data_IF_378111464335
#
_entry.id   IF_378111464335
#
_cell.length_a   1.000
_cell.length_b   1.000
_cell.length_c   1.000
_cell.angle_alpha   90.00
_cell.angle_beta   90.00
_cell.angle_gamma   90.00
#
_symmetry.space_group_name_H-M   'P 1'
#
loop_
_entity.id
_entity.type
_entity.pdbx_description
1 polymer ?
#
# COMPACT_ATOMS: atom_id res chain seq x y z
N UNK A 1 16.25 7.43 16.72
CA UNK A 1 16.18 8.26 15.51
C UNK A 1 15.28 9.71 16.43
N UNK A 2 15.52 10.83 15.71
CA UNK A 2 14.98 12.07 16.46
C UNK A 2 13.19 12.23 16.12
N UNK A 3 12.80 13.05 16.52
CA UNK A 3 11.05 13.37 16.05
C UNK A 3 11.37 14.04 14.72
N UNK A 4 12.41 14.84 14.61
CA UNK A 4 12.04 15.25 13.52
C UNK A 4 12.71 14.72 12.23
N UNK A 5 13.65 13.69 13.04
CA UNK A 5 14.41 12.67 11.59
C UNK A 5 13.04 12.26 11.15
N UNK A 6 12.61 11.27 12.29
CA UNK A 6 11.48 10.59 11.48
C UNK A 6 9.89 11.09 10.60
N UNK A 7 9.97 12.57 11.36
CA UNK A 7 8.98 13.42 10.49
C UNK A 7 9.67 13.54 9.35
N UNK A 8 10.67 13.88 8.81
CA UNK A 8 10.96 14.16 7.72
C UNK A 8 11.56 12.95 6.87
N UNK A 9 11.90 12.11 7.71
CA UNK A 9 11.86 10.33 6.53
C UNK A 9 10.26 10.45 6.35
N UNK A 10 9.25 10.00 6.95
CA UNK A 10 7.88 10.36 6.14
C UNK A 10 7.69 11.52 5.73
N UNK A 11 7.62 12.49 5.46
CA UNK A 11 6.83 13.62 4.49
C UNK A 11 7.11 13.24 2.90
N UNK A 12 7.73 12.83 2.37
CA UNK A 12 7.55 12.34 1.24
C UNK A 12 6.70 11.11 0.74
N UNK A 13 6.25 10.32 1.83
CA UNK A 13 5.21 8.92 1.77
C UNK A 13 3.64 9.96 2.49
N UNK A 14 3.84 11.15 2.89
CA UNK A 14 3.12 11.29 3.16
C UNK A 14 2.33 12.50 2.30
N UNK A 15 3.01 12.59 1.60
CA UNK A 15 2.72 13.61 0.44
C UNK A 15 2.45 12.49 -0.75
N UNK A 16 3.04 12.05 -0.92
CA UNK A 16 2.66 10.83 -1.65
C UNK A 16 1.25 10.19 -1.73
N UNK A 17 0.90 10.23 -0.13
CA UNK A 17 -0.79 9.31 0.06
C UNK A 17 -1.65 10.63 -0.16
N UNK A 18 -1.01 11.82 -0.09
CA UNK A 18 -1.78 13.13 -0.75
C UNK A 18 -2.71 13.92 0.67
N UNK A 19 -1.49 13.36 1.94
CA UNK A 19 -1.68 14.35 3.05
C UNK A 19 -1.43 16.13 2.16
N UNK A 20 -1.71 17.42 3.05
CA UNK A 20 -1.47 18.68 2.59
C UNK A 20 0.56 18.66 3.22
N UNK A 21 1.23 18.89 2.62
CA UNK A 21 2.51 19.48 2.80
C UNK A 21 2.37 20.49 3.92
N UNK A 22 2.03 20.94 3.78
CA UNK A 22 1.64 22.37 5.23
C UNK A 22 1.12 21.83 6.31
N UNK A 23 -0.24 21.48 6.53
CA UNK A 23 -0.67 20.81 7.10
C UNK A 23 0.36 19.56 7.64
N UNK A 24 1.10 18.23 7.25
CA UNK A 24 2.13 17.84 8.04
C UNK A 24 2.76 19.08 8.65
N UNK A 25 3.43 19.59 7.92
CA UNK A 25 4.53 20.30 8.46
C UNK A 25 4.30 21.06 9.75
N UNK A 26 2.97 21.50 9.85
CA UNK A 26 2.78 21.99 11.09
C UNK A 26 2.17 21.10 11.78
N UNK A 27 1.72 19.86 11.81
CA UNK A 27 1.75 18.80 12.89
C UNK A 27 3.11 18.72 13.15
N UNK A 28 3.96 18.03 12.62
CA UNK A 28 4.83 17.66 13.37
C UNK A 28 6.10 18.39 13.66
N UNK A 29 6.07 19.84 12.94
CA UNK A 29 6.64 20.72 14.22
C UNK A 29 6.24 21.05 15.25
N UNK A 30 4.73 20.42 15.62
CA UNK A 30 4.38 20.97 16.96
C UNK A 30 5.23 19.30 17.92
N UNK A 31 5.49 18.56 17.17
CA UNK A 31 5.95 17.14 17.97
C UNK A 31 7.56 17.66 19.28
N UNK A 32 6.67 17.73 20.27
CA UNK A 32 8.38 17.73 21.36
C UNK A 32 9.11 15.81 21.25
N UNK A 33 7.97 14.71 21.06
CA UNK A 33 8.39 13.64 21.43
C UNK A 33 7.71 12.64 20.38
N UNK A 34 8.02 11.57 19.83
CA UNK A 34 7.83 10.65 18.65
C UNK A 34 6.50 10.27 19.65
N UNK A 35 6.13 10.00 20.79
CA UNK A 35 5.16 9.33 21.64
C UNK A 35 4.21 9.59 21.21
N UNK A 36 4.19 11.18 20.92
CA UNK A 36 2.69 12.37 20.30
C UNK A 36 2.07 11.86 19.01
N UNK A 37 3.24 11.42 18.19
CA UNK A 37 2.45 10.87 16.58
C UNK A 37 0.97 10.46 16.96
N UNK A 38 0.72 9.52 17.00
CA UNK A 38 0.07 8.82 17.44
C UNK A 38 -1.58 9.76 17.32
N UNK A 39 -1.09 10.31 18.70
CA UNK A 39 -2.24 11.43 18.88
C UNK A 39 -2.60 12.46 17.98
N UNK A 40 -1.40 13.01 17.78
CA UNK A 40 -1.31 14.37 16.56
C UNK A 40 -1.99 14.17 15.37
N UNK A 41 -1.66 12.81 14.93
CA UNK A 41 -2.44 12.69 13.50
C UNK A 41 -4.23 12.51 13.40
N UNK A 42 -4.48 11.10 14.87
CA UNK A 42 -5.69 11.64 15.03
C UNK A 42 -6.60 12.44 14.82
N UNK A 43 -5.80 13.07 15.97
CA UNK A 43 -6.53 14.79 16.44
C UNK A 43 -6.78 15.69 14.58
N UNK A 44 -5.72 15.46 14.19
CA UNK A 44 -5.75 15.86 12.48
C UNK A 44 -7.01 15.59 11.76
N UNK A 45 -6.46 14.28 12.01
CA UNK A 45 -8.09 13.23 11.38
C UNK A 45 -9.43 14.25 11.50
N UNK A 46 -9.19 13.86 13.19
CA UNK A 46 -10.62 14.38 13.84
C UNK A 46 -11.88 15.52 13.71
N UNK A 47 -10.08 16.49 13.39
CA UNK A 47 -10.38 17.91 12.71
C UNK A 47 -10.84 17.63 11.02
N UNK A 48 -10.64 17.10 9.97
CA UNK A 48 -11.36 16.88 8.97
C UNK A 48 -12.39 15.98 8.85
N UNK A 49 -12.64 15.15 10.15
CA UNK A 49 -13.95 14.69 10.04
C UNK A 49 -15.02 16.23 10.55
N UNK A 50 -14.34 16.97 11.44
CA UNK A 50 -15.28 18.13 11.85
C UNK A 50 -16.16 19.01 11.10
N UNK A 51 -14.52 19.37 9.73
CA UNK A 51 -14.56 19.54 8.60
C UNK A 51 -15.92 19.40 7.46
N UNK A 52 -15.91 18.30 7.54
CA UNK A 52 -16.76 17.52 6.82
C UNK A 52 -17.95 17.66 7.28
N UNK A 53 -18.84 17.43 8.47
CA UNK A 53 -19.70 17.65 9.38
C UNK A 53 -20.23 19.07 9.29
N UNK A 54 -19.28 20.05 8.88
CA UNK A 54 -19.66 21.58 8.28
C UNK A 54 -19.73 22.04 6.90
N UNK A 55 -19.81 21.10 6.16
CA UNK A 55 -19.81 21.04 4.96
C UNK A 55 -20.77 21.70 4.01
N UNK A 56 -20.62 22.89 3.38
CA UNK A 56 -21.87 22.72 2.20
C UNK A 56 -22.51 22.06 1.11
N UNK A 57 -21.82 20.69 0.79
CA UNK A 57 -22.23 20.17 -0.21
C UNK A 57 -21.69 18.19 0.06
N UNK A 58 -22.53 17.22 -0.31
CA UNK A 58 -21.50 15.99 0.06
C UNK A 58 -20.45 16.01 -0.59
N UNK A 59 -20.32 16.28 -1.77
CA UNK A 59 -18.71 16.41 -2.66
C UNK A 59 -17.25 16.89 -1.39
N UNK A 60 -18.10 17.89 -0.69
CA UNK A 60 -16.98 18.86 -0.04
C UNK A 60 -16.85 17.80 1.22
N UNK A 61 -18.01 17.36 2.20
CA UNK A 61 -17.53 16.82 2.78
C UNK A 61 -17.17 15.21 2.44
N UNK A 62 -17.22 14.54 1.41
CA UNK A 62 -16.58 13.52 1.11
C UNK A 62 -15.16 13.40 0.83
N UNK A 63 -14.72 14.66 0.31
CA UNK A 63 -13.14 14.94 0.24
C UNK A 63 -12.34 15.07 1.71
N UNK A 64 -13.36 16.08 2.66
CA UNK A 64 -12.79 16.36 4.18
C UNK A 64 -12.45 14.64 4.66
N UNK A 65 -13.48 13.54 4.32
CA UNK A 65 -13.40 12.68 5.21
C UNK A 65 -12.33 11.37 4.06
N UNK A 66 -12.00 11.85 3.34
CA UNK A 66 -11.10 11.14 2.24
C UNK A 66 -9.84 11.50 3.26
N UNK A 67 -9.49 12.82 3.30
CA UNK A 67 -8.20 13.59 4.17
C UNK A 67 -8.37 12.96 5.53
N UNK A 68 -9.38 12.92 6.50
CA UNK A 68 -9.60 12.39 7.73
C UNK A 68 -9.06 10.62 7.40
N UNK A 69 -9.69 9.96 6.60
CA UNK A 69 -8.80 8.65 6.58
C UNK A 69 -7.23 8.41 5.97
N UNK A 70 -7.12 9.24 5.36
CA UNK A 70 -5.13 9.20 5.24
C UNK A 70 -4.69 9.78 6.61
N UNK A 71 -5.42 11.10 7.31
CA UNK A 71 -4.37 11.20 8.55
C UNK A 71 -4.90 10.00 9.74
N UNK A 72 -5.90 9.35 9.32
CA UNK A 72 -5.86 8.23 10.41
C UNK A 72 -4.90 7.20 10.33
N UNK A 73 -4.88 7.29 9.07
CA UNK A 73 -3.63 5.75 8.55
C UNK A 73 -2.24 5.97 8.77
N UNK A 74 -2.10 7.70 8.92
CA UNK A 74 -0.69 7.79 8.98
C UNK A 74 -0.55 8.21 10.61
N UNK A 75 -1.25 7.94 11.41
CA UNK A 75 -1.48 7.77 12.89
C UNK A 75 -1.01 6.33 13.46
N UNK A 76 -0.75 5.34 12.53
CA UNK A 76 -0.69 4.36 12.69
C UNK A 76 0.83 3.81 12.34
N UNK A 77 2.02 5.02 11.40
CA UNK A 77 2.66 4.86 11.13
C UNK A 77 4.11 5.10 12.11
N UNK A 78 3.78 5.54 13.28
CA UNK A 78 4.62 5.62 14.38
C UNK A 78 3.99 5.15 15.46
N UNK A 79 4.77 5.31 16.81
CA UNK A 79 4.59 4.95 17.89
C UNK A 79 2.52 5.67 18.12
N UNK A 80 1.62 4.46 18.34
CA UNK A 80 0.57 4.77 18.80
C UNK A 80 0.09 3.76 19.40
N UNK A 81 -0.80 3.96 20.98
CA UNK A 81 -1.38 2.74 21.57
C UNK A 81 -3.12 2.65 21.15
N UNK A 82 -3.36 3.39 20.17
CA UNK A 82 -4.56 3.65 19.99
C UNK A 82 -4.39 3.27 18.14
N UNK A 83 -3.43 2.64 17.67
CA UNK A 83 -2.87 2.17 16.09
C UNK A 83 -4.45 0.99 15.48
N UNK A 84 -4.67 0.16 16.49
CA UNK A 84 -5.82 -0.17 15.77
C UNK A 84 -7.09 0.33 15.93
N UNK A 85 -7.59 1.68 16.70
CA UNK A 85 -8.88 2.25 16.45
C UNK A 85 -8.43 3.14 15.10
N UNK A 86 -7.32 3.58 15.43
CA UNK A 86 -6.99 4.66 13.94
C UNK A 86 -7.15 3.67 13.12
N UNK A 87 -6.72 2.60 12.24
CA UNK A 87 -7.04 2.02 10.92
C UNK A 87 -8.54 1.67 11.05
N UNK A 88 -9.36 1.63 12.05
CA UNK A 88 -10.79 1.02 11.66
C UNK A 88 -11.09 2.56 12.11
N UNK A 89 -11.07 3.98 12.64
CA UNK A 89 -11.13 5.06 11.66
C UNK A 89 -10.78 5.49 10.56
N UNK A 90 -9.98 4.66 9.65
CA UNK A 90 -8.96 5.39 8.70
C UNK A 90 -10.30 4.77 7.60
N UNK A 91 -10.49 3.55 7.72
CA UNK A 91 -11.60 2.40 6.91
C UNK A 91 -13.08 3.23 7.12
N UNK A 92 -13.28 3.49 8.10
CA UNK A 92 -14.63 4.02 8.69
C UNK A 92 -15.01 5.40 7.67
N UNK A 93 -14.02 6.42 7.54
CA UNK A 93 -13.99 7.90 7.23
C UNK A 93 -13.67 7.30 5.61
N UNK A 94 -13.03 6.66 5.05
CA UNK A 94 -12.91 5.99 4.09
C UNK A 94 -14.07 5.78 3.37
N UNK A 95 -15.17 5.11 3.62
CA UNK A 95 -16.18 4.39 3.48
C UNK A 95 -17.59 5.11 3.18
N UNK A 96 -17.23 6.01 4.29
CA UNK A 96 -18.21 7.40 4.23
C UNK A 96 -17.77 8.11 2.80
N UNK A 97 -16.67 8.87 2.70
CA UNK A 97 -16.31 9.27 1.66
C UNK A 97 -16.63 8.71 0.50
N UNK A 98 -16.49 7.50 0.07
CA UNK A 98 -16.94 7.32 -0.76
C UNK A 98 -18.34 6.50 -1.19
N UNK A 99 -19.24 6.62 -0.26
CA UNK A 99 -20.51 6.99 0.31
C UNK A 99 -20.90 7.84 -0.75
N UNK A 100 -20.39 9.10 -0.74
CA UNK A 100 -20.39 10.30 -1.05
C UNK A 100 -20.04 10.70 -2.57
N UNK A 101 -18.77 10.49 -2.80
CA UNK A 101 -18.31 10.44 -3.87
C UNK A 101 -18.06 9.93 -4.90
N UNK A 102 -18.04 8.65 -4.16
CA UNK A 102 -18.65 7.05 -5.53
C UNK A 102 -19.48 5.90 -5.16
N UNK A 103 -20.82 6.54 -5.62
CA UNK A 103 -21.87 5.30 -4.93
C UNK A 103 -21.75 4.01 -5.43
N UNK A 104 -20.96 4.08 -6.23
CA UNK A 104 -20.77 2.90 -6.79
C UNK A 104 -20.25 1.70 -6.26
N UNK A 105 -19.13 2.48 -5.79
CA UNK A 105 -18.10 1.73 -4.92
C UNK A 105 -18.46 0.59 -3.84
N UNK A 106 -17.94 -0.76 -3.98
CA UNK A 106 -18.29 -1.63 -2.85
C UNK A 106 -16.98 -1.94 -1.83
N UNK A 107 -18.04 -2.23 -0.59
CA UNK A 107 -16.78 -2.85 0.24
C UNK A 107 -16.97 -4.51 -0.02
N UNK A 108 -16.11 -4.99 0.08
CA UNK A 108 -15.93 -6.44 -0.27
C UNK A 108 -14.81 -6.97 0.81
N UNK A 109 -15.36 -7.98 1.76
CA UNK A 109 -14.79 -8.65 2.47
C UNK A 109 -14.56 -9.98 2.25
N UNK A 110 -14.01 -11.16 2.69
CA UNK A 110 -13.68 -12.25 3.12
C UNK A 110 -12.82 -12.83 3.89
N UNK A 111 -12.36 -14.32 3.87
CA UNK A 111 -11.43 -15.00 4.75
C UNK A 111 -9.84 -14.47 4.60
N UNK A 112 -9.88 -13.60 5.28
CA UNK A 112 -7.85 -12.78 5.37
C UNK A 112 -7.95 -11.50 4.22
N UNK A 113 -9.52 -11.05 3.94
CA UNK A 113 -9.08 -9.53 3.19
C UNK A 113 -10.37 -9.21 3.45
N UNK A 114 -10.10 -7.62 3.44
CA UNK A 114 -11.02 -6.81 3.03
C UNK A 114 -10.69 -5.51 2.57
N UNK A 115 -11.88 -4.80 1.33
CA UNK A 115 -11.59 -4.02 0.66
C UNK A 115 -12.45 -2.51 -0.22
N UNK A 116 -11.84 -2.05 -0.91
CA UNK A 116 -12.77 -1.18 -1.33
C UNK A 116 -12.91 -1.90 -3.17
N UNK A 117 -13.97 -1.81 -3.69
CA UNK A 117 -13.79 -2.06 -5.31
C UNK A 117 -15.00 -0.63 -5.99
N UNK A 118 -13.74 -0.28 -6.65
CA UNK A 118 -14.17 1.01 -7.54
C UNK A 118 -14.00 1.01 -8.58
N UNK A 119 -14.96 1.65 -9.72
CA UNK A 119 -14.79 1.65 -11.23
C UNK A 119 -16.02 0.94 -12.03
N UNK A 120 -15.86 1.44 -13.00
CA UNK A 120 -17.21 0.50 -13.97
C UNK A 120 -17.58 -0.70 -13.62
N UNK A 121 -18.56 -1.19 -13.26
CA UNK A 121 -19.13 -2.70 -13.39
C UNK A 121 -18.76 -3.56 -14.64
N UNK A 122 -18.18 -2.67 -15.70
CA UNK A 122 -18.32 -3.31 -17.09
C UNK A 122 -16.61 -3.25 -17.68
N UNK A 123 -15.60 -3.11 -16.64
CA UNK A 123 -13.92 -2.77 -16.47
C UNK A 123 -14.22 -4.17 -17.53
N UNK A 124 -13.11 -4.17 -18.16
CA UNK A 124 -12.50 -5.18 -18.66
C UNK A 124 -11.21 -5.90 -18.19
N UNK A 125 -11.19 -5.67 -17.54
CA UNK A 125 -10.25 -5.89 -16.18
C UNK A 125 -9.90 -5.16 -14.62
N UNK A 126 -9.54 -5.72 -13.65
CA UNK A 126 -9.32 -5.49 -12.42
C UNK A 126 -8.68 -5.39 -11.92
N UNK A 127 -7.87 -4.79 -11.14
CA UNK A 127 -6.61 -4.36 -11.11
C UNK A 127 -6.72 -4.05 -8.91
N UNK A 128 -6.09 -5.76 -8.50
CA UNK A 128 -5.99 -5.31 -7.11
C UNK A 128 -4.85 -4.53 -6.43
N UNK A 129 -4.98 -3.65 -5.72
CA UNK A 129 -4.18 -2.90 -4.93
C UNK A 129 -3.60 -3.53 -3.95
N UNK A 130 -2.44 -3.87 -3.68
CA UNK A 130 -1.99 -5.09 -2.10
C UNK A 130 -0.64 -3.90 -1.65
N UNK A 131 -1.26 -3.46 -0.28
CA UNK A 131 -0.30 -2.57 0.19
C UNK A 131 0.93 -2.96 1.14
N UNK A 132 2.07 -2.38 1.79
CA UNK A 132 3.19 -2.75 2.30
C UNK A 132 3.11 -3.75 3.66
N UNK A 133 4.07 -3.58 4.50
CA UNK A 133 3.90 -4.09 6.02
C UNK A 133 3.16 -3.20 7.01
N UNK A 134 3.48 -2.10 6.72
CA UNK A 134 2.82 -0.81 7.79
C UNK A 134 1.47 -0.32 6.98
N UNK A 135 1.48 -0.50 5.56
CA UNK A 135 0.35 0.10 4.87
C UNK A 135 -1.03 -0.33 5.15
N UNK A 136 -1.91 0.85 4.38
CA UNK A 136 -3.40 0.29 4.24
C UNK A 136 -3.79 0.61 3.02
N UNK A 137 -4.64 -0.33 2.41
CA UNK A 137 -5.85 0.63 1.44
C UNK A 137 -6.10 2.21 1.26
N UNK A 138 -6.01 2.73 2.41
CA UNK A 138 -6.35 4.33 2.37
C UNK A 138 -4.92 5.22 1.84
N UNK A 139 -3.72 4.30 1.88
CA UNK A 139 -2.31 5.24 1.48
C UNK A 139 -2.57 5.31 -0.31
N UNK A 140 -3.02 4.36 -0.89
CA UNK A 140 -2.19 4.27 -2.52
C UNK A 140 -3.58 5.29 -3.46
N UNK A 141 -4.52 6.10 -2.89
CA UNK A 141 -5.19 6.95 -3.47
C UNK A 141 -5.16 7.65 -4.99
N UNK A 142 -3.65 8.09 -5.25
CA UNK A 142 -3.56 8.75 -6.55
C UNK A 142 -3.07 7.49 -7.68
N UNK A 143 -2.68 6.17 -6.85
CA UNK A 143 -2.06 5.08 -8.18
C UNK A 143 -3.95 5.02 -8.21
N UNK A 144 -4.70 4.60 -7.56
CA UNK A 144 -5.82 3.97 -7.65
C UNK A 144 -6.87 4.60 -8.62
N UNK A 145 -6.72 6.54 -8.54
CA UNK A 145 -7.23 7.40 -9.17
C UNK A 145 -6.28 7.37 -11.00
N UNK A 146 -5.44 6.94 -10.60
CA UNK A 146 -4.68 7.45 -11.74
C UNK A 146 -5.36 5.93 -12.61
N UNK A 147 -5.41 4.48 -12.14
CA UNK A 147 -5.65 3.67 -12.60
C UNK A 147 -7.60 3.75 -12.88
N UNK A 148 -8.36 3.63 -11.98
CA UNK A 148 -9.26 4.39 -12.21
C UNK A 148 -9.76 5.41 -13.35
N UNK A 149 -8.78 6.26 -14.22
CA UNK A 149 -8.87 7.15 -14.90
C UNK A 149 -8.48 7.02 -16.08
N UNK A 150 -8.21 5.26 -16.27
CA UNK A 150 -7.87 4.50 -17.55
C UNK A 150 -8.80 2.93 -17.64
N UNK A 151 -10.06 3.38 -17.28
CA UNK A 151 -11.27 2.75 -17.01
C UNK A 151 -11.17 0.99 -16.79
N UNK A 152 -10.08 0.85 -15.60
CA UNK A 152 -9.93 -0.69 -14.41
C UNK A 152 -10.70 -0.46 -13.53
N UNK A 153 -11.62 -1.36 -13.38
CA UNK A 153 -11.80 -1.54 -12.11
C UNK A 153 -10.70 -1.45 -11.37
N UNK A 154 -10.94 -1.11 -9.89
CA UNK A 154 -10.00 -1.10 -8.78
C UNK A 154 -10.22 -1.37 -7.26
N UNK A 155 -9.56 -2.58 -6.68
CA UNK A 155 -9.98 -3.10 -5.90
C UNK A 155 -8.67 -2.90 -4.48
N UNK A 156 -8.75 -1.65 -3.73
CA UNK A 156 -7.62 -1.48 -3.07
C UNK A 156 -8.24 -2.16 -1.64
N UNK A 157 -7.20 -3.36 -1.13
CA UNK A 157 -7.06 -4.19 -0.22
C UNK A 157 -6.45 -4.17 1.11
N UNK A 158 -7.00 -4.61 2.00
CA UNK A 158 -5.73 -4.74 3.42
C UNK A 158 -6.20 -6.30 3.60
N UNK A 159 -5.05 -7.34 3.28
CA UNK A 159 -4.31 -8.26 3.76
C UNK A 159 -3.94 -8.83 4.88
N UNK A 160 -3.55 -9.85 5.67
CA UNK A 160 -3.39 -10.36 7.07
C UNK A 160 -1.97 -9.62 7.53
N UNK A 161 -1.79 -8.83 8.55
CA UNK A 161 -1.02 -7.99 9.19
C UNK A 161 -1.01 -6.48 8.52
N UNK A 162 -2.36 -6.06 7.50
CA UNK A 162 -2.05 -4.68 6.88
C UNK A 162 -3.28 -4.23 7.29
N UNK A 163 -3.18 -2.49 7.09
CA UNK A 163 -4.27 -1.83 7.57
C UNK A 163 -5.50 -2.30 8.49
N UNK A 164 -6.67 -2.39 8.05
CA UNK A 164 -7.49 -3.09 8.89
C UNK A 164 -7.73 -4.38 9.76
N UNK A 165 -7.22 -4.72 9.01
CA UNK A 165 -6.40 -6.87 9.35
C UNK A 165 -5.45 -6.73 10.49
N UNK A 166 -4.20 -5.47 10.73
CA UNK A 166 -3.00 -5.83 11.73
C UNK A 166 -3.40 -5.87 12.70
N UNK A 167 -4.77 -5.60 13.75
CA UNK A 167 -4.58 -5.96 14.99
C UNK A 167 -5.51 -7.26 15.40
N UNK A 168 -5.77 -8.21 14.17
CA UNK A 168 -6.21 -9.42 14.30
C UNK A 168 -5.82 -9.77 13.39
N UNK A 169 -4.53 -10.33 13.03
CA UNK A 169 -3.92 -11.16 11.69
C UNK A 169 -2.56 -10.54 11.68
N UNK A 170 -1.59 -11.40 11.78
CA UNK A 170 -0.25 -11.36 11.38
C UNK A 170 0.07 -11.36 9.64
N UNK A 171 1.51 -11.15 9.35
CA UNK A 171 2.08 -11.57 7.87
C UNK A 171 2.42 -12.85 7.39
N UNK A 172 1.77 -13.27 5.89
CA UNK A 172 2.09 -14.70 5.84
C UNK A 172 3.09 -14.51 4.48
N UNK A 173 3.80 -15.60 4.34
CA UNK A 173 4.78 -15.46 2.71
C UNK A 173 3.81 -15.68 1.75
N UNK A 174 2.85 -16.99 1.85
CA UNK A 174 2.03 -17.42 0.87
C UNK A 174 0.59 -16.51 0.38
N UNK A 175 1.07 -15.63 -0.30
CA UNK A 175 -0.13 -14.38 -0.27
C UNK A 175 -1.01 -14.84 -1.79
N UNK A 176 -0.44 -15.44 -2.62
CA UNK A 176 -0.83 -16.19 -3.83
C UNK A 176 -2.68 -16.79 -2.82
N UNK A 177 -2.60 -17.40 -1.75
CA UNK A 177 -4.03 -17.82 -1.35
C UNK A 177 -4.95 -16.76 -0.74
N UNK A 178 -3.87 -15.54 -0.44
CA UNK A 178 -5.23 -14.31 0.23
C UNK A 178 -5.61 -13.77 -1.25
N UNK A 179 -4.61 -13.80 -2.38
CA UNK A 179 -5.03 -13.48 -3.99
C UNK A 179 -6.36 -13.65 -4.44
N UNK A 180 -5.65 -15.38 -4.26
CA UNK A 180 -7.21 -16.39 -5.19
C UNK A 180 -8.28 -16.50 -4.42
N UNK A 181 -8.69 -15.89 -3.24
CA UNK A 181 -9.59 -15.96 -2.35
C UNK A 181 -10.43 -14.25 -3.08
N UNK A 182 -9.40 -13.49 -2.97
CA UNK A 182 -10.03 -12.41 -3.39
C UNK A 182 -10.22 -12.11 -5.16
N UNK A 183 -9.56 -12.76 -6.17
CA UNK A 183 -10.33 -13.02 -7.25
C UNK A 183 -11.30 -13.86 -7.56
N UNK A 184 -11.09 -15.10 -6.29
CA UNK A 184 -12.57 -15.71 -6.22
C UNK A 184 -14.04 -15.13 -5.54
N UNK A 185 -14.29 -13.80 -5.03
CA UNK A 185 -14.62 -13.01 -4.60
C UNK A 185 -15.04 -12.14 -5.92
N UNK A 186 -13.93 -11.75 -6.17
CA UNK A 186 -14.25 -10.47 -7.21
C UNK A 186 -14.74 -11.00 -8.70
N UNK A 187 -14.33 -12.37 -8.96
CA UNK A 187 -14.62 -12.61 -10.41
C UNK A 187 -14.42 -11.87 -11.54
N UNK A 188 -13.21 -11.12 -11.85
CA UNK A 188 -12.69 -10.23 -12.68
C UNK A 188 -12.50 -10.73 -14.08
N UNK A 189 -13.21 -10.04 -15.29
CA UNK A 189 -12.71 -10.64 -16.95
C UNK A 189 -10.95 -10.67 -16.94
N UNK A 190 -10.56 -10.00 -16.44
CA UNK A 190 -9.15 -10.33 -16.31
C UNK A 190 -8.59 -9.36 -14.62
N UNK A 191 -7.44 -10.16 -14.14
CA UNK A 191 -7.07 -9.43 -13.00
C UNK A 191 -5.15 -8.94 -12.80
N UNK A 192 -5.52 -7.86 -12.67
CA UNK A 192 -3.96 -7.06 -12.42
C UNK A 192 -3.75 -6.91 -10.93
N UNK A 193 -2.42 -6.90 -10.76
CA UNK A 193 -2.13 -6.85 -9.68
C UNK A 193 -0.90 -5.67 -9.72
N UNK A 194 -1.21 -4.74 -8.35
CA UNK A 194 -0.06 -3.63 -8.25
C UNK A 194 0.50 -3.78 -6.72
N UNK A 195 1.45 -4.24 -6.58
CA UNK A 195 1.41 -4.48 -5.08
C UNK A 195 3.03 -3.52 -4.53
N UNK A 196 2.79 -2.63 -3.36
CA UNK A 196 3.91 -2.07 -3.08
C UNK A 196 4.55 -1.94 -1.63
N UNK A 197 5.97 -1.73 -1.80
CA UNK A 197 7.00 -1.96 -0.72
C UNK A 197 7.00 -3.93 -0.84
N UNK A 198 6.44 -4.20 0.83
CA UNK A 198 6.00 -5.24 1.02
C UNK A 198 4.73 -5.54 0.04
N UNK A 199 4.50 -5.35 -0.13
CA UNK A 199 3.42 -6.08 -1.38
C UNK A 199 3.87 -6.29 -2.76
N UNK A 200 5.19 -5.63 -3.36
CA UNK A 200 5.49 -6.13 -4.40
C UNK A 200 6.10 -7.85 -4.41
N UNK A 201 6.59 -7.64 -3.28
CA UNK A 201 6.72 -9.46 -2.95
C UNK A 201 5.58 -10.17 -3.31
N UNK A 202 4.12 -10.07 -2.54
CA UNK A 202 3.09 -10.39 -2.51
C UNK A 202 2.69 -10.72 -3.62
N UNK A 203 2.49 -9.80 -4.34
CA UNK A 203 2.01 -9.67 -6.40
C UNK A 203 3.11 -10.44 -6.49
N UNK A 204 4.36 -10.46 -6.44
CA UNK A 204 5.17 -11.20 -7.73
C UNK A 204 5.04 -12.91 -7.31
N UNK A 205 4.72 -12.77 -6.02
CA UNK A 205 4.53 -14.17 -5.31
C UNK A 205 3.06 -15.22 -6.08
N UNK A 206 2.29 -14.23 -6.09
CA UNK A 206 1.20 -14.51 -6.36
C UNK A 206 0.58 -14.60 -7.89
N UNK A 207 2.05 -13.75 -8.59
CA UNK A 207 1.63 -13.98 -10.48
C UNK A 207 2.90 -15.18 -10.35
N UNK A 208 3.34 -15.26 -9.71
CA UNK A 208 3.73 -17.24 -10.19
C UNK A 208 3.44 -17.96 -9.84
N UNK A 209 2.19 -17.91 -8.92
CA UNK A 209 1.44 -19.06 -8.38
C UNK A 209 -0.01 -19.31 -8.69
N UNK A 210 -0.67 -18.45 -8.94
CA UNK A 210 -1.87 -17.78 -9.42
C UNK A 210 -2.05 -17.73 -10.79
N UNK A 211 -2.50 -18.63 -11.82
CA UNK A 211 -2.53 -18.59 -13.07
C UNK A 211 -3.73 -17.46 -13.79
N UNK A 212 -4.53 -16.83 -13.34
CA UNK A 212 -5.17 -16.04 -13.22
C UNK A 212 -4.97 -14.96 -13.14
N UNK A 213 -3.14 -14.53 -12.55
CA UNK A 213 -3.45 -13.20 -12.48
C UNK A 213 -2.45 -12.75 -13.85
N UNK A 214 -3.00 -11.77 -15.13
CA UNK A 214 -2.86 -11.77 -15.69
C UNK A 214 -1.32 -10.13 -16.25
N UNK A 215 -1.26 -9.44 -15.29
CA UNK A 215 0.00 -8.64 -15.37
C UNK A 215 -0.07 -8.14 -13.92
N UNK A 216 1.31 -7.94 -13.43
CA UNK A 216 1.84 -7.33 -12.14
C UNK A 216 2.86 -6.00 -12.48
N UNK A 217 2.61 -5.55 -11.67
CA UNK A 217 3.48 -4.20 -11.27
C UNK A 217 3.88 -4.55 -9.98
N UNK A 218 5.46 -4.00 -9.48
CA UNK A 218 5.66 -4.13 -8.30
C UNK A 218 6.35 -2.41 -7.91
N UNK A 219 6.35 -1.94 -7.16
CA UNK A 219 6.94 -0.69 -6.48
C UNK A 219 7.32 -0.77 -5.20
N UNK A 220 8.90 -0.38 -5.54
CA UNK A 220 9.85 -0.52 -4.21
C UNK A 220 9.46 -2.17 -3.19
N UNK A 221 9.55 -3.01 -4.58
CA UNK A 221 9.02 -4.58 -4.19
C UNK A 221 10.94 -5.26 -3.61
N UNK A 222 10.28 -5.77 -2.42
CA UNK A 222 11.89 -6.85 -1.58
C UNK A 222 11.69 -7.93 -2.45
N UNK A 223 12.86 -8.46 -3.14
CA UNK A 223 13.14 -9.07 -4.19
C UNK A 223 13.55 -10.64 -3.00
N UNK A 224 14.21 -9.90 -2.19
CA UNK A 224 14.98 -10.96 -1.06
C UNK A 224 15.06 -9.79 0.39
N UNK A 225 14.60 -11.38 1.91
CA UNK A 225 14.80 -10.29 2.61
C UNK A 225 15.83 -11.16 3.50
N UNK A 226 17.00 -10.43 4.51
CA UNK A 226 17.84 -11.26 5.11
C UNK A 226 18.26 -10.99 6.65
N UNK A 227 17.27 -11.03 7.13
CA UNK A 227 17.08 -10.97 8.68
C UNK A 227 18.16 -10.16 9.71
N UNK A 228 19.37 -10.76 9.55
CA UNK A 228 20.61 -10.69 9.79
C UNK A 228 21.02 -9.27 9.74
N UNK A 229 20.67 -9.02 8.27
CA UNK A 229 21.19 -7.76 8.02
C UNK A 229 20.38 -6.50 8.07
N UNK A 230 19.11 -6.66 8.47
CA UNK A 230 17.70 -5.68 8.88
C UNK A 230 17.83 -4.54 10.22
N UNK A 231 17.44 -3.24 9.56
CA UNK A 231 17.97 -2.20 11.00
C UNK A 231 17.16 -2.54 11.79
N UNK A 232 17.50 -2.44 12.99
CA UNK A 232 16.74 -2.54 14.30
C UNK A 232 15.43 -1.86 14.15
N UNK A 233 14.95 -0.67 13.16
CA UNK A 233 13.61 0.10 13.17
C UNK A 233 12.37 -1.31 12.36
N UNK A 234 13.24 -1.84 11.31
CA UNK A 234 12.52 -3.04 10.29
C UNK A 234 12.60 -4.10 11.03
N UNK A 235 13.90 -4.54 12.09
CA UNK A 235 13.28 -5.51 12.85
C UNK A 235 12.22 -5.81 13.46
N UNK A 236 12.17 -4.61 14.45
CA UNK A 236 10.62 -4.10 15.39
C UNK A 236 9.76 -4.05 14.75
N UNK A 237 9.14 -3.39 13.70
CA UNK A 237 8.20 -3.72 13.35
C UNK A 237 7.66 -4.71 12.40
N UNK A 238 8.79 -5.49 11.73
CA UNK A 238 8.39 -6.69 11.51
C UNK A 238 7.92 -7.87 12.30
N UNK A 239 8.80 -7.22 13.77
CA UNK A 239 8.06 -8.74 14.80
C UNK A 239 6.91 -8.10 15.14
N UNK A 240 6.59 -6.97 15.63
CA UNK A 240 5.29 -6.82 15.58
C UNK A 240 4.29 -7.34 14.71
N UNK A 241 4.25 -7.11 13.35
CA UNK A 241 3.32 -7.31 12.53
C UNK A 241 3.43 -8.91 12.39
N UNK A 242 4.61 -10.25 12.65
CA UNK A 242 4.48 -11.27 12.14
C UNK A 242 4.25 -12.02 13.73
N UNK A 243 4.00 -10.47 14.86
CA UNK A 243 3.58 -11.72 16.73
C UNK A 243 4.66 -11.81 17.26
N UNK A 244 5.92 -11.81 17.16
CA UNK A 244 6.98 -11.47 17.51
C UNK A 244 8.39 -11.53 16.82
N UNK A 245 9.33 -12.28 17.32
CA UNK A 245 10.54 -11.94 16.55
C UNK A 245 10.98 -13.33 15.71
N UNK A 246 11.10 -14.76 16.30
CA UNK A 246 10.80 -15.69 15.65
C UNK A 246 10.00 -16.17 14.47
N UNK A 247 8.76 -15.31 14.19
CA UNK A 247 7.96 -15.46 13.67
C UNK A 247 8.10 -14.50 12.60
N UNK A 248 8.85 -13.56 12.70
CA UNK A 248 9.31 -12.37 11.61
C UNK A 248 10.53 -12.58 11.29
N UNK A 249 11.73 -13.65 11.71
CA UNK A 249 12.96 -14.01 11.50
C UNK A 249 12.19 -14.85 10.15
N UNK A 250 11.21 -16.15 10.62
CA UNK A 250 10.72 -16.86 9.74
C UNK A 250 10.20 -16.63 8.73
N UNK A 251 9.53 -15.56 8.27
CA UNK A 251 8.54 -14.99 7.56
C UNK A 251 10.03 -14.36 6.38
N UNK A 252 11.03 -13.47 7.24
CA UNK A 252 11.86 -12.75 6.47
C UNK A 252 12.75 -14.11 5.50
N UNK A 253 13.22 -14.96 6.09
CA UNK A 253 13.23 -16.05 5.19
C UNK A 253 12.38 -16.94 4.38
N UNK A 254 11.15 -16.57 4.33
CA UNK A 254 10.35 -17.20 3.56
C UNK A 254 10.20 -15.64 1.78
N UNK A 255 10.97 -14.25 2.07
CA UNK A 255 10.71 -13.80 1.03
C UNK A 255 11.87 -13.86 0.20
N UNK A 256 11.90 -14.58 -0.70
CA UNK A 256 13.01 -14.71 -1.62
C UNK A 256 12.15 -15.63 -2.70
N UNK A 257 11.98 -14.85 -3.89
CA UNK A 257 11.32 -14.92 -4.77
C UNK A 257 12.79 -15.48 -6.13
N UNK A 258 13.63 -15.73 -6.02
CA UNK A 258 15.04 -16.36 -6.53
C UNK A 258 14.05 -17.67 -7.21
N UNK A 259 13.52 -18.35 -6.63
CA UNK A 259 13.08 -19.42 -7.16
C UNK A 259 11.42 -19.34 -7.92
N UNK A 260 10.38 -18.13 -7.67
CA UNK A 260 9.80 -17.48 -8.44
C UNK A 260 10.02 -16.89 -9.65
N UNK A 261 10.53 -16.25 -9.57
CA UNK A 261 10.52 -15.21 -10.52
C UNK A 261 10.83 -15.89 -12.25
N UNK A 262 11.30 -16.81 -12.49
CA UNK A 262 11.36 -17.60 -13.55
C UNK A 262 10.10 -18.23 -13.68
N UNK A 263 9.17 -18.06 -13.08
CA UNK A 263 7.90 -18.92 -13.14
C UNK A 263 6.66 -17.70 -13.31
N UNK A 264 7.19 -16.39 -13.35
CA UNK A 264 5.87 -15.35 -13.34
C UNK A 264 5.70 -15.08 -14.80
N UNK A 265 5.22 -15.64 -15.44
CA UNK A 265 4.40 -15.95 -17.28
C UNK A 265 4.13 -14.82 -17.51
N UNK A 266 3.28 -14.12 -16.85
CA UNK A 266 2.41 -12.89 -17.35
C UNK A 266 3.58 -11.79 -17.26
N UNK A 267 3.00 -10.86 -17.97
CA UNK A 267 3.75 -9.35 -18.00
C UNK A 267 4.21 -8.57 -16.53
N UNK A 268 5.33 -8.38 -16.58
CA UNK A 268 5.81 -7.94 -15.10
C UNK A 268 6.61 -6.49 -15.40
N UNK A 269 6.14 -5.58 -14.49
CA UNK A 269 6.97 -4.32 -14.67
C UNK A 269 7.35 -4.26 -13.23
N UNK A 270 9.11 -3.68 -12.77
CA UNK A 270 9.40 -3.90 -11.65
C UNK A 270 9.67 -1.92 -11.51
N UNK A 271 9.51 -1.40 -10.49
CA UNK A 271 9.64 -0.06 -10.48
C UNK A 271 10.53 0.19 -8.44
N UNK A 272 11.82 1.17 -9.38
CA UNK A 272 12.31 1.47 -7.87
C UNK A 272 12.86 2.55 -7.92
N UNK A 273 13.14 2.95 -6.36
CA UNK A 273 13.32 4.20 -6.40
C UNK A 273 15.21 4.05 -6.60
N UNK A 274 16.38 4.78 -6.74
CA UNK A 274 17.51 4.66 -6.66
C UNK A 274 17.88 4.91 -5.08
N UNK A 275 17.71 5.42 -4.63
CA UNK A 275 17.59 6.24 -3.30
C UNK A 275 16.91 5.09 -2.41
N UNK A 276 16.06 4.11 -2.52
CA UNK A 276 15.36 3.23 -1.80
C UNK A 276 16.54 2.09 -1.33
N UNK A 277 17.60 2.30 -0.16
CA UNK A 277 18.79 1.33 0.47
C UNK A 277 18.25 1.23 1.29
N UNK A 278 17.67 0.29 1.73
CA UNK A 278 17.64 -0.52 3.14
C UNK A 278 18.35 -1.76 3.40
N UNK A 279 19.23 -1.89 4.51
CA UNK A 279 20.30 -3.03 4.73
C UNK A 279 19.37 -4.61 4.73
N UNK A 280 19.72 -5.51 4.15
CA UNK A 280 19.31 -6.54 4.52
C UNK A 280 18.29 -6.77 3.36
N UNK A 281 17.56 -5.84 2.42
CA UNK A 281 16.67 -5.92 1.63
C UNK A 281 17.15 -5.80 0.07
N UNK A 282 17.23 -6.98 -0.74
CA UNK A 282 17.45 -6.65 -2.11
C UNK A 282 16.87 -5.81 -3.23
N UNK A 283 16.72 -5.14 -3.72
CA UNK A 283 15.16 -4.72 -4.81
C UNK A 283 15.05 -5.20 -5.72
N UNK A 284 14.19 -4.53 -6.73
CA UNK A 284 13.49 -5.52 -7.76
C UNK A 284 14.24 -6.00 -8.89
N UNK A 285 15.28 -5.00 -9.22
CA UNK A 285 16.07 -5.35 -10.44
C UNK A 285 16.05 -6.69 -10.35
N UNK A 286 16.62 -7.72 -9.49
CA UNK A 286 16.69 -9.12 -9.93
C UNK A 286 15.43 -10.06 -10.46
N UNK A 287 14.01 -9.50 -9.85
CA UNK A 287 12.60 -10.17 -10.40
C UNK A 287 12.71 -9.49 -12.06
N UNK A 288 12.75 -8.57 -11.91
CA UNK A 288 12.61 -7.87 -13.60
C UNK A 288 13.53 -8.69 -14.63
N UNK A 289 14.65 -8.95 -14.32
CA UNK A 289 16.08 -9.73 -15.35
C UNK A 289 15.10 -10.80 -14.97
N UNK A 290 15.07 -11.39 -13.70
CA UNK A 290 14.93 -13.30 -13.62
C UNK A 290 13.34 -13.54 -14.34
N UNK A 291 12.63 -12.57 -14.36
CA UNK A 291 11.21 -12.79 -14.99
C UNK A 291 10.85 -12.99 -16.56
N UNK A 292 10.51 -13.98 -17.34
CA UNK A 292 10.20 -13.91 -18.72
C UNK A 292 10.04 -13.04 -19.44
N UNK A 293 8.97 -12.28 -18.91
CA UNK A 293 8.62 -10.72 -19.24
C UNK A 293 8.76 -9.58 -18.41
N UNK A 294 9.69 -9.58 -17.42
CA UNK A 294 10.01 -8.33 -16.71
C UNK A 294 10.29 -7.02 -17.38
N UNK A 295 10.28 -6.15 -16.90
CA UNK A 295 10.38 -5.01 -17.23
C UNK A 295 10.79 -4.07 -16.25
N UNK A 296 12.18 -3.49 -16.25
CA UNK A 296 12.46 -2.20 -14.90
C UNK A 296 12.46 -1.05 -15.11
N UNK A 297 11.90 -0.74 -14.61
CA UNK A 297 12.05 1.06 -14.36
C UNK A 297 12.74 1.61 -13.23
N UNK A 298 13.82 1.83 -12.98
CA UNK A 298 14.96 2.64 -12.54
C UNK A 298 14.25 4.48 -12.15
N UNK A 299 14.28 5.03 -10.88
CA UNK A 299 14.00 6.12 -10.49
C UNK A 299 15.32 6.53 -10.21
N UNK A 300 16.26 7.26 -10.33
CA UNK A 300 17.83 7.56 -9.59
C UNK A 300 17.26 8.31 -8.41
N UNK A 301 16.81 9.48 -8.60
CA UNK A 301 16.36 10.07 -7.29
C UNK A 301 15.35 9.76 -6.55
N UNK A 302 14.35 8.59 -6.86
CA UNK A 302 13.42 8.05 -5.97
C UNK A 302 13.53 7.59 -4.54
N UNK A 303 13.02 7.82 -3.49
CA UNK A 303 12.99 7.18 -2.05
C UNK A 303 12.28 5.87 -2.46
N UNK A 304 11.98 5.08 -1.08
CA UNK A 304 11.15 3.93 -1.15
C UNK A 304 9.77 4.40 -1.35
N UNK A 305 9.13 3.81 -2.17
CA UNK A 305 7.46 4.21 -2.35
C UNK A 305 7.16 5.55 -3.57
N UNK A 306 8.60 5.69 -3.83
CA UNK A 306 8.77 7.26 -4.83
C UNK A 306 7.41 8.04 -5.09
N UNK A 307 7.33 8.28 -3.66
CA UNK A 307 6.67 9.27 -3.33
C UNK A 307 6.71 11.25 -3.42
N UNK A 308 8.40 10.53 -3.18
CA UNK A 308 8.83 11.78 -4.00
C UNK A 308 9.37 11.91 -5.18
N UNK A 309 9.33 11.10 -5.96
CA UNK A 309 8.98 11.34 -8.22
C UNK A 309 7.82 10.34 -8.47
N UNK A 310 6.85 11.00 -7.89
CA UNK A 310 5.56 10.37 -8.42
C UNK A 310 5.91 10.89 -10.05
N UNK A 311 6.00 11.95 -10.85
CA UNK A 311 5.57 11.71 -11.73
C UNK A 311 6.78 10.89 -12.86
N UNK A 312 7.58 10.52 -12.36
CA UNK A 312 8.53 9.64 -13.12
C UNK A 312 8.48 8.03 -13.46
N UNK A 313 7.18 7.64 -11.86
CA UNK A 313 6.68 6.19 -12.53
C UNK A 313 5.41 6.22 -12.61
N UNK A 314 4.42 7.06 -12.18
CA UNK A 314 2.92 6.57 -11.60
C UNK A 314 2.01 6.32 -12.75
N UNK A 315 2.19 7.23 -13.90
CA UNK A 315 1.97 7.34 -15.36
C UNK A 315 2.22 6.56 -15.87
N UNK A 316 3.43 6.42 -16.20
CA UNK A 316 4.05 4.97 -16.36
C UNK A 316 3.66 3.50 -16.15
N UNK A 317 3.97 3.34 -15.06
CA UNK A 317 3.06 2.39 -14.70
C UNK A 317 1.46 2.37 -14.29
N UNK A 318 0.55 3.08 -14.61
CA UNK A 318 -0.76 3.30 -14.99
C UNK A 318 -1.00 2.47 -16.17
N UNK A 319 -0.50 3.35 -17.51
CA UNK A 319 -0.32 3.13 -18.53
C UNK A 319 0.07 1.63 -19.44
N UNK A 320 1.10 1.41 -18.33
CA UNK A 320 1.81 0.06 -18.94
C UNK A 320 0.79 -1.21 -18.02
N UNK A 321 0.27 -0.79 -17.07
CA UNK A 321 -0.94 -2.04 -16.44
C UNK A 321 -2.03 -1.95 -17.14
N UNK A 322 -2.58 -0.84 -17.90
CA UNK A 322 -3.79 -0.72 -18.70
C UNK A 322 -3.20 -1.47 -20.01
N UNK A 323 -2.46 -1.22 -20.35
CA UNK A 323 -1.90 -1.85 -21.93
C UNK A 323 -2.22 -3.25 -21.79
N UNK A 324 -1.32 -3.64 -20.93
CA UNK A 324 -1.15 -5.40 -20.27
C UNK A 324 -2.30 -6.22 -20.32
N UNK A 325 -3.35 -5.09 -19.95
CA UNK A 325 -4.57 -5.57 -19.28
C UNK A 325 -5.61 -5.80 -20.82
N UNK A 326 -5.02 -4.52 -21.51
CA UNK A 326 -5.92 -4.46 -22.78
C UNK A 326 -6.21 -5.96 -23.68
#
# INVERSE_FOLDING_TARGET
MSTADFAAANLSRATGAGLDPHEYLRVTGGLTDLDQWGEAFMRSAREHVARAGRAGTAISAGEHLQAAARWFHFATLGPNRESALAAAEADAAMGRALASLEPRARRIEGPGFTGRLRGPAEAAATVVVVPGLDSGKEEFHDLVAALLRRGLAVFAMDGPGQGALAATSTVRADYHRVIGRVLDALRPRKAGLVGLSLGGYYVAESAALESRVAAAVTVSGPFQLRWGLLPPPVRELLSRRAGGEEPARRFAGQVDLSALAPRITCPLLVVDGGQDVIPGVTGGEPLARLAPHGRYLSVPHGDHLLGNARPDWLATAADWIAAALA
#
